data_IF_382822074847
#
_entry.id   IF_382822074847
#
_cell.length_a   1.000
_cell.length_b   1.000
_cell.length_c   1.000
_cell.angle_alpha   90.00
_cell.angle_beta   90.00
_cell.angle_gamma   90.00
#
_symmetry.space_group_name_H-M   'P 1'
#
loop_
_entity.id
_entity.type
_entity.pdbx_description
1 polymer ?
#
# COMPACT_ATOMS: atom_id res chain seq x y z
N UNK A 1 -6.39 -8.13 18.65
CA UNK A 1 -6.07 -6.62 18.17
C UNK A 1 -7.46 -6.92 16.57
N UNK A 2 -8.26 -6.03 17.31
CA UNK A 2 -9.49 -6.14 15.95
C UNK A 2 -9.42 -4.75 15.20
N UNK A 3 -8.30 -5.00 13.86
CA UNK A 3 -8.08 -3.95 13.05
C UNK A 3 -9.18 -4.04 12.54
N UNK A 4 -10.02 -2.53 12.03
CA UNK A 4 -11.13 -2.16 11.51
C UNK A 4 -11.32 -1.17 10.43
N UNK A 5 -10.38 -0.24 10.30
CA UNK A 5 -10.17 0.83 9.60
C UNK A 5 -8.44 0.53 8.68
N UNK A 6 -8.84 1.19 7.98
CA UNK A 6 -7.74 1.25 6.67
C UNK A 6 -6.64 1.80 7.00
N UNK A 7 -6.43 3.17 7.77
CA UNK A 7 -5.52 3.49 8.69
C UNK A 7 -4.83 2.71 9.47
N UNK A 8 -5.78 1.46 10.22
CA UNK A 8 -5.22 0.39 11.35
C UNK A 8 -4.11 -0.68 10.67
N UNK A 9 -5.05 -0.84 9.24
CA UNK A 9 -4.37 -2.02 8.43
C UNK A 9 -2.98 -1.24 8.13
N UNK A 10 -2.81 -0.16 7.65
CA UNK A 10 -1.03 0.23 7.08
C UNK A 10 -0.55 0.47 8.31
N UNK A 11 -0.90 0.74 9.50
CA UNK A 11 -0.18 1.10 10.71
C UNK A 11 0.12 -0.24 11.21
N UNK A 12 -0.62 -1.68 11.44
CA UNK A 12 -0.12 -2.95 11.33
C UNK A 12 0.77 -3.44 10.87
N UNK A 13 0.64 -3.09 9.27
CA UNK A 13 1.68 -3.25 8.01
C UNK A 13 2.63 -2.88 8.10
N UNK A 14 2.92 -1.90 8.53
CA UNK A 14 4.44 -0.75 8.99
C UNK A 14 4.86 -1.62 10.50
N UNK A 15 4.57 -1.91 11.19
CA UNK A 15 4.75 -2.74 12.63
C UNK A 15 5.02 -3.80 12.29
N UNK A 16 4.32 -4.80 11.68
CA UNK A 16 4.61 -6.00 11.72
C UNK A 16 5.74 -7.01 11.01
N UNK A 17 5.85 -5.79 9.55
CA UNK A 17 6.33 -5.89 8.31
C UNK A 17 7.12 -5.42 8.12
N UNK A 18 7.56 -3.90 8.15
CA UNK A 18 8.24 -3.14 7.87
C UNK A 18 9.26 -2.51 9.07
N UNK A 19 8.66 -2.77 9.63
CA UNK A 19 9.80 -2.27 11.28
C UNK A 19 10.69 -3.48 11.93
N UNK A 20 10.27 -4.57 11.34
CA UNK A 20 10.71 -5.87 11.42
C UNK A 20 11.84 -5.96 10.63
N UNK A 21 11.75 -5.26 9.56
CA UNK A 21 12.81 -5.24 8.07
C UNK A 21 12.43 -6.41 7.33
N UNK A 22 11.34 -7.03 7.42
CA UNK A 22 11.03 -8.58 6.12
C UNK A 22 10.75 -7.44 4.99
N UNK A 23 9.95 -6.62 5.00
CA UNK A 23 9.83 -5.26 3.57
C UNK A 23 10.28 -4.43 3.59
N UNK A 24 10.72 -3.90 2.65
CA UNK A 24 11.32 -2.73 2.68
C UNK A 24 10.09 -1.18 2.68
N UNK A 25 11.16 -0.54 2.89
CA UNK A 25 10.52 0.43 3.75
C UNK A 25 9.86 1.80 3.06
N UNK A 26 10.06 1.76 1.33
CA UNK A 26 9.27 1.91 0.33
C UNK A 26 7.84 1.89 0.11
N UNK A 27 7.24 0.22 0.44
CA UNK A 27 6.08 -0.24 -0.04
C UNK A 27 5.25 0.27 1.43
N UNK A 28 5.98 0.61 2.82
CA UNK A 28 4.96 1.17 3.84
C UNK A 28 4.36 2.77 3.16
N UNK A 29 5.84 3.59 2.74
CA UNK A 29 5.35 4.98 2.02
C UNK A 29 4.48 4.87 1.15
N UNK A 30 4.72 3.87 -0.09
CA UNK A 30 3.56 3.54 -1.21
C UNK A 30 1.90 3.11 -0.68
N UNK A 31 1.85 2.40 0.31
CA UNK A 31 0.94 2.07 0.55
C UNK A 31 -0.01 3.33 1.43
N UNK A 32 0.84 4.12 2.25
CA UNK A 32 -0.21 5.25 2.93
C UNK A 32 -0.29 6.28 1.64
N UNK A 33 0.44 6.29 0.63
CA UNK A 33 -0.15 6.82 -0.44
C UNK A 33 -1.05 6.94 -1.54
N UNK A 34 -1.09 5.26 -1.99
CA UNK A 34 -2.12 4.52 -2.76
C UNK A 34 -3.26 4.77 -2.05
N UNK A 35 -3.50 4.66 -0.75
CA UNK A 35 -4.75 5.43 0.37
C UNK A 35 -4.83 6.39 0.17
N UNK A 36 -4.08 7.50 0.25
CA UNK A 36 -4.84 8.95 0.22
C UNK A 36 -4.90 9.02 -1.48
N UNK A 37 -4.16 8.35 -2.79
CA UNK A 37 -5.02 8.63 -3.97
C UNK A 37 -6.12 7.84 -4.13
N UNK A 38 -7.05 6.92 -3.65
CA UNK A 38 -7.58 6.48 -3.47
C UNK A 38 -9.21 7.25 -3.01
N UNK A 39 -8.80 7.83 -1.45
CA UNK A 39 -10.06 8.85 -0.89
C UNK A 39 -10.09 10.05 -1.98
N UNK A 40 -8.70 10.41 -2.68
CA UNK A 40 -8.70 11.65 -3.13
C UNK A 40 -10.28 10.96 -4.62
N UNK A 41 -9.88 9.99 -4.96
CA UNK A 41 -10.32 9.00 -6.13
C UNK A 41 -11.88 9.40 -5.98
N UNK A 42 -11.93 8.48 -5.00
CA UNK A 42 -13.72 8.12 -4.88
C UNK A 42 -14.39 9.17 -4.80
N UNK A 43 -13.76 9.73 -3.76
CA UNK A 43 -14.57 10.70 -2.97
C UNK A 43 -14.33 12.08 -2.76
N UNK A 44 -13.27 12.63 -3.70
CA UNK A 44 -13.28 13.92 -3.94
C UNK A 44 -13.45 14.03 -5.41
N UNK A 45 -13.57 15.52 -5.56
CA UNK A 45 -13.97 15.36 -7.55
C UNK A 45 -12.81 15.79 -7.77
N UNK A 46 -11.76 14.62 -8.01
CA UNK A 46 -9.93 14.58 -8.76
C UNK A 46 -10.04 13.45 -8.56
N UNK A 47 -10.23 13.04 -10.16
CA UNK A 47 -9.48 11.98 -10.70
C UNK A 47 -7.90 12.19 -10.56
N UNK A 48 -7.08 10.69 -10.13
CA UNK A 48 -5.57 10.84 -10.37
C UNK A 48 -4.75 11.37 -11.61
N UNK A 49 -3.73 11.77 -11.91
CA UNK A 49 -3.63 12.01 -13.30
C UNK A 49 -2.93 10.83 -13.79
N UNK A 50 -2.99 11.12 -15.05
CA UNK A 50 -2.46 9.55 -15.79
C UNK A 50 -1.11 9.22 -15.38
N UNK A 51 -0.26 9.95 -14.66
CA UNK A 51 1.19 9.23 -13.82
C UNK A 51 0.78 8.92 -12.82
N UNK A 52 0.13 9.63 -11.87
CA UNK A 52 0.03 9.46 -10.59
C UNK A 52 -1.19 7.77 -10.21
N UNK A 53 -2.08 7.82 -11.71
CA UNK A 53 -2.44 6.59 -11.81
C UNK A 53 -1.66 5.33 -12.37
N UNK A 54 -0.52 4.96 -13.47
CA UNK A 54 0.24 4.35 -13.62
C UNK A 54 1.30 3.98 -12.67
N UNK A 55 1.91 5.31 -11.80
CA UNK A 55 2.64 4.77 -10.37
C UNK A 55 1.57 4.07 -9.55
N UNK A 56 0.55 4.41 -9.38
CA UNK A 56 0.29 3.77 -8.50
C UNK A 56 0.07 2.21 -8.57
N UNK A 57 -0.54 1.74 -9.91
CA UNK A 57 -0.56 0.43 -10.48
C UNK A 57 0.72 -0.31 -10.24
N UNK A 58 1.58 0.54 -10.85
CA UNK A 58 2.93 -0.37 -10.37
C UNK A 58 3.85 -0.22 -9.50
N UNK A 59 3.20 0.55 -8.33
CA UNK A 59 3.42 0.03 -6.63
C UNK A 59 2.63 -1.17 -6.53
N UNK A 60 0.99 -1.24 -6.32
CA UNK A 60 0.45 -2.41 -6.20
C UNK A 60 0.85 -3.54 -6.93
N UNK A 61 1.21 -3.49 -8.15
CA UNK A 61 1.78 -4.95 -8.66
C UNK A 61 3.05 -5.53 -8.08
N UNK A 62 4.19 -4.16 -7.83
CA UNK A 62 5.11 -4.41 -7.10
C UNK A 62 4.77 -5.07 -5.46
N UNK A 63 3.88 -4.88 -4.77
CA UNK A 63 3.83 -4.83 -3.61
C UNK A 63 3.19 -6.55 -3.71
N UNK A 64 2.13 -6.49 -4.65
CA UNK A 64 1.64 -7.97 -4.34
C UNK A 64 2.68 -9.32 -4.72
N UNK A 65 3.79 -9.19 -5.81
CA UNK A 65 4.79 -9.61 -6.04
C UNK A 65 5.72 -9.51 -4.90
N UNK A 66 6.20 -8.77 -4.42
CA UNK A 66 6.86 -9.06 -2.99
C UNK A 66 5.89 -9.75 -2.01
N UNK A 67 5.08 -9.93 -1.79
CA UNK A 67 4.01 -10.38 -0.67
C UNK A 67 4.07 -12.20 -1.26
N UNK A 68 4.25 -12.16 -2.81
CA UNK A 68 4.28 -13.59 -2.98
C UNK A 68 5.27 -14.08 -2.55
N UNK A 69 6.49 -13.36 -3.79
CA UNK A 69 7.84 -13.77 -2.94
C UNK A 69 8.16 -14.42 -1.44
N UNK A 70 7.88 -13.50 -0.67
CA UNK A 70 8.26 -13.49 0.69
C UNK A 70 7.19 -14.57 1.43
N UNK A 71 5.78 -14.57 1.20
CA UNK A 71 5.35 -14.69 2.37
C UNK A 71 4.49 -15.62 1.71
N UNK A 72 3.83 -15.82 0.22
CA UNK A 72 3.14 -16.61 -0.57
C UNK A 72 3.93 -17.71 -1.55
N UNK A 73 4.45 -19.03 -1.07
CA UNK A 73 5.19 -19.79 -1.56
C UNK A 73 3.93 -20.32 -2.78
N UNK A 74 4.25 -19.90 -4.22
CA UNK A 74 3.63 -20.65 -4.90
C UNK A 74 4.12 -22.71 -5.21
#
# INVERSE_FOLDING_TARGET
MNIKTHAGVIAAFGQALVQTGQIDAAFGRAFNRLQDVRVRADYMAGSPSAEEAAWAVTQAEAFVATMRAQFFRA
#
